data_IF_334403946386
#
_entry.id   IF_334403946386
#
_cell.length_a   1.000
_cell.length_b   1.000
_cell.length_c   1.000
_cell.angle_alpha   90.00
_cell.angle_beta   90.00
_cell.angle_gamma   90.00
#
_symmetry.space_group_name_H-M   'P 1'
#
loop_
_entity.id
_entity.type
_entity.pdbx_description
1 polymer ?
#
# COMPACT_ATOMS: atom_id res chain seq x y z
N UNK A 1 9.45 -28.35 13.95
CA UNK A 1 9.33 -27.36 12.19
C UNK A 1 7.92 -26.52 13.08
N UNK A 2 7.89 -25.28 13.06
CA UNK A 2 6.71 -24.84 13.23
C UNK A 2 6.35 -24.38 11.75
N UNK A 3 5.12 -24.58 11.54
CA UNK A 3 4.04 -24.56 10.32
C UNK A 3 3.88 -23.12 10.68
N UNK A 4 4.05 -22.41 9.33
CA UNK A 4 3.85 -21.27 9.74
C UNK A 4 2.21 -20.97 9.37
N UNK A 5 1.43 -19.90 10.28
CA UNK A 5 0.52 -19.76 10.27
C UNK A 5 -0.32 -19.98 8.86
N UNK A 6 -1.36 -20.08 8.44
CA UNK A 6 -1.56 -20.57 7.36
C UNK A 6 -2.38 -18.75 7.48
N UNK A 7 -3.00 -18.25 6.43
CA UNK A 7 -4.18 -16.70 6.44
C UNK A 7 -5.44 -17.50 6.81
N UNK A 8 -5.79 -18.80 6.86
CA UNK A 8 -7.38 -19.25 7.36
C UNK A 8 -7.02 -18.82 8.81
N UNK A 9 -6.22 -19.22 9.20
CA UNK A 9 -5.75 -19.36 11.10
C UNK A 9 -5.54 -17.69 11.28
N UNK A 10 -5.01 -17.26 10.66
CA UNK A 10 -4.87 -15.40 10.91
C UNK A 10 -5.85 -15.03 10.69
N UNK A 11 -7.20 -15.06 10.12
CA UNK A 11 -8.47 -14.74 9.75
C UNK A 11 -8.77 -15.56 11.41
N UNK A 12 -9.26 -16.33 11.52
CA UNK A 12 -9.31 -17.16 12.80
C UNK A 12 -9.22 -16.65 13.89
N UNK A 13 -7.91 -16.01 13.79
CA UNK A 13 -7.61 -15.35 15.37
C UNK A 13 -8.59 -13.61 15.39
N UNK A 14 -8.70 -13.24 13.77
CA UNK A 14 -9.23 -12.13 13.72
C UNK A 14 -10.51 -11.63 14.08
N UNK A 15 -11.38 -13.41 13.90
CA UNK A 15 -13.02 -13.65 13.82
C UNK A 15 -12.85 -13.34 15.59
N UNK A 16 -11.85 -13.92 16.27
CA UNK A 16 -12.37 -13.95 18.25
C UNK A 16 -12.35 -12.48 18.44
N UNK A 17 -11.65 -11.54 17.89
CA UNK A 17 -12.00 -10.19 18.15
C UNK A 17 -13.82 -10.02 18.44
N UNK A 18 -14.18 -9.12 19.37
CA UNK A 18 -15.76 -8.91 19.52
C UNK A 18 -15.61 -8.01 18.34
N UNK A 19 -16.96 -8.09 17.66
CA UNK A 19 -17.47 -6.74 16.77
C UNK A 19 -16.82 -7.50 15.10
N UNK A 20 -15.64 -8.04 15.43
CA UNK A 20 -14.93 -8.02 13.74
C UNK A 20 -15.29 -8.94 12.65
N UNK A 21 -15.77 -9.62 13.09
CA UNK A 21 -16.90 -10.77 12.11
C UNK A 21 -17.72 -9.69 11.36
N UNK A 22 -18.32 -8.79 12.53
CA UNK A 22 -19.66 -8.11 11.98
C UNK A 22 -19.05 -7.40 10.50
N UNK A 23 -17.69 -6.38 11.11
CA UNK A 23 -17.39 -5.30 10.46
C UNK A 23 -17.01 -5.86 9.25
N UNK A 24 -15.88 -6.78 9.47
CA UNK A 24 -15.49 -7.50 8.16
C UNK A 24 -16.48 -7.83 7.21
N UNK A 25 -17.84 -8.10 7.69
CA UNK A 25 -18.77 -8.66 6.85
C UNK A 25 -18.85 -7.49 5.92
N UNK A 26 -19.46 -6.60 6.41
CA UNK A 26 -20.27 -5.01 6.34
C UNK A 26 -19.42 -4.27 4.90
N UNK A 27 -17.73 -4.86 5.53
CA UNK A 27 -17.06 -3.71 4.57
C UNK A 27 -16.51 -4.49 3.46
N UNK A 28 -16.71 -6.12 3.77
CA UNK A 28 -16.69 -6.79 2.07
C UNK A 28 -18.02 -6.65 1.54
N UNK A 29 -19.54 -6.70 2.09
CA UNK A 29 -20.41 -7.15 1.20
C UNK A 29 -20.92 -8.38 1.53
N UNK A 30 -20.90 -9.12 2.59
CA UNK A 30 -20.99 -10.76 2.38
C UNK A 30 -21.54 -10.94 3.62
N UNK A 31 -22.37 -12.22 3.96
CA UNK A 31 -22.70 -12.64 4.92
C UNK A 31 -21.49 -12.95 5.94
N UNK A 32 -22.21 -13.29 7.32
CA UNK A 32 -21.10 -13.15 8.35
C UNK A 32 -20.75 -14.40 8.47
N UNK A 33 -21.28 -15.97 7.96
CA UNK A 33 -21.64 -17.01 7.88
C UNK A 33 -20.19 -17.01 6.57
N UNK A 34 -20.45 -16.35 5.85
CA UNK A 34 -19.57 -16.82 4.55
C UNK A 34 -17.77 -16.28 4.78
N UNK A 35 -17.59 -15.61 5.80
CA UNK A 35 -16.24 -15.16 6.66
C UNK A 35 -16.13 -16.56 7.43
N UNK A 36 -17.02 -16.70 8.28
CA UNK A 36 -16.22 -17.80 8.75
C UNK A 36 -16.28 -19.04 7.91
N UNK A 37 -16.93 -19.32 7.15
CA UNK A 37 -16.93 -20.62 6.07
C UNK A 37 -14.89 -20.42 5.30
N UNK A 38 -14.67 -19.11 4.89
CA UNK A 38 -13.64 -19.20 4.63
C UNK A 38 -11.73 -19.12 5.73
N UNK A 39 -12.47 -18.67 6.94
CA UNK A 39 -12.05 -18.83 8.17
C UNK A 39 -11.55 -20.23 8.42
N UNK A 40 -12.35 -21.27 8.50
CA UNK A 40 -12.39 -22.39 8.73
C UNK A 40 -11.93 -23.17 7.28
N UNK A 41 -11.67 -22.73 6.02
CA UNK A 41 -11.49 -23.41 4.89
C UNK A 41 -12.80 -24.01 3.95
N UNK A 42 -13.69 -23.72 4.68
CA UNK A 42 -15.19 -24.63 3.76
C UNK A 42 -15.63 -24.10 2.71
N UNK A 43 -14.63 -22.87 2.16
CA UNK A 43 -14.92 -22.51 0.72
C UNK A 43 -13.84 -21.32 0.54
N UNK A 44 -13.40 -21.40 -1.09
CA UNK A 44 -12.60 -20.57 -1.67
C UNK A 44 -13.10 -18.92 -1.89
N UNK A 45 -12.83 -18.07 -1.58
CA UNK A 45 -12.86 -16.42 -1.97
C UNK A 45 -12.36 -15.81 -3.30
N UNK A 46 -13.22 -15.60 -4.00
CA UNK A 46 -13.22 -14.82 -5.30
C UNK A 46 -11.91 -13.86 -4.71
N UNK A 47 -10.92 -13.39 -6.15
CA UNK A 47 -9.94 -12.42 -5.99
C UNK A 47 -10.48 -11.06 -5.81
N UNK A 48 -11.56 -10.34 -6.06
CA UNK A 48 -11.83 -8.88 -5.46
C UNK A 48 -12.09 -9.45 -3.91
N UNK A 49 -13.05 -10.10 -3.49
CA UNK A 49 -12.64 -10.28 -1.92
C UNK A 49 -11.87 -10.91 -1.08
N UNK A 50 -10.69 -11.64 -2.00
CA UNK A 50 -9.48 -11.09 -1.22
C UNK A 50 -9.09 -9.99 -1.07
N UNK A 51 -8.47 -9.55 -2.38
CA UNK A 51 -8.12 -7.96 -2.30
C UNK A 51 -8.98 -7.13 -1.15
N UNK A 52 -10.14 -7.52 -1.39
CA UNK A 52 -11.24 -6.47 -0.15
C UNK A 52 -10.71 -6.73 1.12
N UNK A 53 -11.02 -8.48 1.32
CA UNK A 53 -10.58 -9.16 2.69
C UNK A 53 -8.85 -8.39 3.44
N UNK A 54 -7.81 -7.93 2.60
CA UNK A 54 -6.83 -7.63 2.85
C UNK A 54 -6.82 -5.89 3.22
N UNK A 55 -7.44 -5.25 2.37
CA UNK A 55 -7.62 -3.89 2.61
C UNK A 55 -8.56 -3.45 4.09
N UNK A 56 -9.54 -4.35 4.46
CA UNK A 56 -10.51 -4.17 5.40
C UNK A 56 -9.76 -4.86 7.03
N UNK A 57 -8.98 -5.64 6.85
CA UNK A 57 -8.30 -6.37 7.95
C UNK A 57 -7.43 -5.52 8.75
N UNK A 58 -7.25 -5.57 10.41
CA UNK A 58 -6.92 -4.32 10.87
C UNK A 58 -5.30 -4.34 10.62
N UNK A 59 -4.95 -2.89 10.35
CA UNK A 59 -3.17 -3.13 10.17
C UNK A 59 -1.98 -4.05 10.82
N UNK A 60 -2.46 -4.43 12.28
CA UNK A 60 -1.87 -5.23 13.08
C UNK A 60 -1.71 -6.69 12.58
N UNK A 61 -2.54 -7.16 11.41
CA UNK A 61 -2.58 -8.55 11.13
C UNK A 61 -2.31 -8.53 9.21
N UNK A 62 -2.26 -7.57 9.25
CA UNK A 62 -2.06 -7.49 7.68
C UNK A 62 -0.94 -7.81 6.92
N UNK A 63 0.40 -7.67 7.69
CA UNK A 63 1.15 -8.10 7.22
C UNK A 63 1.72 -9.57 7.07
N UNK A 64 0.75 -10.41 8.22
CA UNK A 64 1.19 -11.72 8.41
C UNK A 64 -0.11 -12.32 7.53
N UNK A 65 -1.38 -11.86 7.51
CA UNK A 65 -2.22 -12.26 6.36
C UNK A 65 -1.32 -12.70 5.12
N UNK A 66 -0.40 -11.28 4.69
CA UNK A 66 -0.14 -11.06 3.16
C UNK A 66 0.31 -11.67 2.82
N UNK A 67 1.67 -12.31 3.96
CA UNK A 67 2.79 -13.37 4.05
C UNK A 67 2.06 -14.88 3.62
N UNK A 68 1.01 -14.98 4.49
CA UNK A 68 0.12 -15.99 4.32
C UNK A 68 -0.72 -16.57 3.25
N UNK A 69 -1.05 -15.25 2.32
CA UNK A 69 -2.30 -15.35 1.39
C UNK A 69 -0.90 -15.73 0.05
N UNK A 70 0.04 -14.99 0.01
CA UNK A 70 0.92 -15.29 -0.90
C UNK A 70 1.88 -16.82 -1.12
N UNK A 71 1.39 -17.57 0.12
CA UNK A 71 1.87 -19.01 -0.03
C UNK A 71 0.58 -19.64 -0.62
N UNK A 72 -0.39 -19.53 -0.55
CA UNK A 72 -1.71 -19.80 -1.50
C UNK A 72 -2.16 -19.31 -2.69
N UNK A 73 -1.95 -17.97 -3.00
CA UNK A 73 -2.34 -17.52 -4.27
C UNK A 73 -0.92 -16.44 -4.58
N UNK A 74 0.39 -17.06 -5.51
CA UNK A 74 1.30 -16.74 -5.60
C UNK A 74 1.59 -15.49 -6.62
N UNK A 75 -0.59 -14.70 -7.02
CA UNK A 75 -0.61 -13.99 -8.12
C UNK A 75 -1.13 -12.47 -6.92
N UNK A 76 -0.99 -12.68 -5.60
CA UNK A 76 -1.93 -11.70 -4.66
C UNK A 76 -1.29 -10.47 -4.91
N UNK A 77 -0.58 -9.94 -5.03
CA UNK A 77 0.36 -8.40 -4.77
C UNK A 77 0.06 -7.77 -6.69
N UNK A 78 -0.36 -8.83 -7.50
CA UNK A 78 -0.59 -8.16 -8.70
C UNK A 78 -1.92 -7.83 -8.30
N UNK A 79 -3.17 -8.77 -7.80
CA UNK A 79 -4.43 -8.48 -7.87
C UNK A 79 -4.52 -7.32 -6.91
N UNK A 80 -3.43 -6.65 -5.51
CA UNK A 80 -3.72 -5.68 -4.86
C UNK A 80 -2.97 -4.33 -6.12
N UNK A 81 -2.66 -4.43 -7.34
CA UNK A 81 -2.20 -3.56 -7.91
C UNK A 81 -2.88 -3.38 -9.26
N UNK A 82 -3.60 -3.96 -9.67
CA UNK A 82 -4.49 -3.86 -10.80
C UNK A 82 -5.37 -2.22 -11.20
N UNK A 83 -5.44 -1.69 -9.71
CA UNK A 83 -6.26 -0.36 -9.72
C UNK A 83 -5.01 0.56 -9.80
N UNK A 84 -3.87 0.23 -9.96
CA UNK A 84 -2.84 1.03 -10.42
C UNK A 84 -2.38 1.57 -12.01
N UNK A 85 -2.50 3.01 -12.04
CA UNK A 85 -2.20 3.05 -13.40
C UNK A 85 -0.89 2.98 -13.40
N UNK A 86 0.28 2.50 -14.28
CA UNK A 86 1.38 2.72 -14.52
C UNK A 86 1.82 3.70 -14.95
N UNK A 87 1.26 4.45 -15.62
CA UNK A 87 1.67 5.87 -16.33
C UNK A 87 1.08 7.06 -15.35
N UNK A 88 1.89 8.30 -15.54
CA UNK A 88 1.68 9.63 -15.00
C UNK A 88 0.45 10.43 -15.96
N UNK A 89 -0.33 10.66 -15.23
CA UNK A 89 -1.21 11.57 -15.76
C UNK A 89 -0.75 12.22 -16.43
N UNK A 90 -1.13 13.06 -18.14
CA UNK A 90 -0.30 14.73 -18.59
C UNK A 90 -1.09 15.47 -17.90
N UNK A 91 -2.39 15.20 -16.82
CA UNK A 91 -2.85 16.81 -16.27
C UNK A 91 -2.16 16.71 -15.06
N UNK A 92 -1.98 15.74 -14.65
CA UNK A 92 -0.83 16.10 -13.22
C UNK A 92 0.90 16.77 -13.29
N UNK A 93 1.31 16.62 -14.66
CA UNK A 93 2.45 17.27 -15.15
C UNK A 93 1.99 18.66 -15.36
N UNK A 94 1.46 18.84 -16.32
CA UNK A 94 0.52 20.28 -16.60
C UNK A 94 0.50 21.00 -15.35
N UNK A 95 -0.31 20.65 -14.36
CA UNK A 95 -0.24 21.50 -12.84
C UNK A 95 0.77 21.32 -12.39
N UNK A 96 1.93 20.53 -12.18
CA UNK A 96 3.07 20.59 -11.98
C UNK A 96 3.83 22.00 -11.87
N UNK A 97 3.79 21.86 -13.70
CA UNK A 97 4.46 23.09 -14.13
C UNK A 97 3.87 24.38 -14.14
N UNK A 98 2.44 24.32 -13.66
CA UNK A 98 1.87 25.65 -13.46
C UNK A 98 2.16 25.95 -11.94
N UNK A 99 2.20 25.12 -11.22
CA UNK A 99 2.71 25.19 -9.81
C UNK A 99 3.97 25.95 -9.52
N UNK A 100 4.60 25.32 -11.10
CA UNK A 100 6.00 25.51 -10.70
C UNK A 100 6.27 27.42 -10.93
N UNK A 101 5.58 27.50 -12.27
CA UNK A 101 5.60 29.37 -12.49
C UNK A 101 4.42 30.21 -11.40
N UNK A 102 3.88 29.37 -11.21
CA UNK A 102 2.66 30.42 -10.24
C UNK A 102 3.13 30.33 -8.87
N UNK A 103 4.13 29.60 -8.15
CA UNK A 103 4.44 29.81 -6.39
C UNK A 103 5.71 30.68 -6.58
N UNK A 104 5.85 31.16 -5.57
CA UNK A 104 7.12 32.17 -5.02
C UNK A 104 8.18 31.36 -5.36
N UNK A 105 9.22 31.50 -5.04
CA UNK A 105 10.27 30.41 -4.78
C UNK A 105 10.95 29.87 -3.71
N UNK A 106 10.15 30.83 -2.21
CA UNK A 106 10.29 30.33 -1.01
C UNK A 106 9.60 28.95 -0.59
N UNK A 107 8.26 28.80 -1.34
CA UNK A 107 7.26 27.96 -1.39
C UNK A 107 7.19 26.45 -2.44
N UNK A 108 8.27 27.21 -3.57
CA UNK A 108 8.00 26.09 -4.37
C UNK A 108 8.49 24.48 -3.86
N UNK A 109 9.31 24.56 -3.83
CA UNK A 109 10.11 23.06 -3.13
C UNK A 109 8.90 22.63 -2.24
N UNK A 110 8.23 23.37 -1.17
CA UNK A 110 7.52 22.29 -0.35
C UNK A 110 6.21 21.59 -1.19
N UNK A 111 5.31 22.80 -2.04
CA UNK A 111 4.44 22.34 -2.55
C UNK A 111 4.65 21.45 -4.06
N UNK A 112 5.58 21.53 -4.83
CA UNK A 112 6.06 20.48 -5.70
C UNK A 112 6.06 19.23 -5.03
N UNK A 113 7.03 19.04 -3.66
CA UNK A 113 6.99 17.66 -3.12
C UNK A 113 5.96 17.15 -2.45
N UNK A 114 5.00 18.19 -2.37
CA UNK A 114 3.50 17.66 -1.81
C UNK A 114 3.07 17.10 -2.66
N UNK A 115 2.76 17.70 -3.90
CA UNK A 115 1.87 17.30 -4.79
C UNK A 115 2.77 15.58 -5.41
N UNK A 116 4.01 16.06 -5.60
CA UNK A 116 4.79 14.74 -6.22
C UNK A 116 4.34 13.56 -5.08
N UNK A 117 4.73 13.81 -3.71
CA UNK A 117 4.57 12.78 -2.79
C UNK A 117 2.79 12.52 -2.13
N UNK A 118 1.93 13.06 -2.93
CA UNK A 118 0.52 12.60 -3.19
C UNK A 118 0.52 12.07 -4.49
N UNK A 119 0.45 12.17 -5.08
CA UNK A 119 0.39 11.45 -6.39
C UNK A 119 1.52 10.11 -6.69
N UNK A 120 2.79 9.83 -6.08
CA UNK A 120 3.13 8.47 -5.77
C UNK A 120 2.18 7.91 -4.83
N UNK A 121 2.22 8.01 -3.99
CA UNK A 121 1.39 7.30 -2.81
C UNK A 121 0.10 7.02 -3.73
N UNK A 122 -1.08 7.53 -4.44
CA UNK A 122 -2.10 7.42 -5.36
C UNK A 122 -1.90 6.46 -6.26
N UNK A 123 -0.55 6.49 -6.91
CA UNK A 123 -0.60 5.32 -7.66
C UNK A 123 0.40 4.24 -7.51
N UNK A 124 1.13 4.45 -6.27
CA UNK A 124 1.78 3.00 -5.66
C UNK A 124 1.26 2.69 -4.67
N UNK A 125 0.35 2.97 -3.77
CA UNK A 125 -0.50 2.67 -2.57
C UNK A 125 -1.68 2.74 -3.13
N UNK A 126 -2.55 2.22 -4.21
CA UNK A 126 -4.29 2.90 -4.46
C UNK A 126 -4.94 2.33 -3.43
N UNK A 127 -4.68 0.97 -2.91
CA UNK A 127 -5.38 0.42 -1.66
C UNK A 127 -5.06 0.74 -0.46
N UNK A 128 -3.59 1.76 0.03
CA UNK A 128 -3.42 2.23 1.09
C UNK A 128 -3.38 1.00 2.24
N UNK A 129 -2.63 0.10 1.65
CA UNK A 129 -1.66 -1.19 1.95
C UNK A 129 -0.38 -0.61 3.17
N UNK A 130 -0.11 0.25 3.46
CA UNK A 130 0.86 0.83 4.48
C UNK A 130 1.89 1.28 3.77
N UNK A 131 1.69 2.52 2.16
CA UNK A 131 3.24 2.67 1.80
C UNK A 131 3.78 3.87 2.60
N UNK A 132 4.97 3.97 3.08
CA UNK A 132 5.73 5.79 2.71
C UNK A 132 6.56 5.63 2.16
N UNK A 133 6.39 6.82 1.51
CA UNK A 133 7.31 7.69 0.39
C UNK A 133 8.24 8.39 0.86
N UNK A 134 9.21 8.75 1.13
CA UNK A 134 10.15 9.64 1.54
C UNK A 134 11.21 10.35 -0.13
N UNK A 135 11.63 11.63 0.06
CA UNK A 135 12.20 12.42 -1.00
C UNK A 135 13.81 12.67 -0.13
N UNK A 136 14.64 12.08 -1.04
CA UNK A 136 15.52 12.47 -0.53
C UNK A 136 16.83 12.75 -1.65
N UNK A 137 17.52 14.04 -0.58
CA UNK A 137 18.34 14.71 -2.01
C UNK A 137 19.72 14.58 -1.32
N UNK A 138 20.31 13.70 -2.31
CA UNK A 138 21.76 13.65 -2.63
C UNK A 138 22.83 14.62 -3.03
N UNK A 139 24.50 13.76 -2.65
CA UNK A 139 24.77 15.09 -3.09
C UNK A 139 25.28 14.95 -4.63
N UNK A 140 25.39 15.60 -5.42
CA UNK A 140 26.08 14.98 -6.79
C UNK A 140 27.30 13.85 -6.68
N UNK A 141 27.14 13.38 -7.47
CA UNK A 141 28.45 12.08 -7.46
C UNK A 141 29.63 13.48 -8.27
N UNK A 142 31.32 13.16 -7.63
CA UNK A 142 32.14 13.49 -7.97
C UNK A 142 33.29 12.72 -8.40
N UNK A 143 34.32 12.79 -9.80
CA UNK A 143 34.63 12.11 -9.94
C UNK A 143 35.88 11.99 -8.93
N UNK A 144 36.15 12.86 -8.31
CA UNK A 144 37.44 12.82 -7.44
C UNK A 144 37.25 12.05 -6.23
N UNK A 145 36.11 11.34 -5.91
CA UNK A 145 35.44 10.56 -5.25
C UNK A 145 34.65 9.32 -5.74
N UNK A 146 35.17 8.92 -7.06
CA UNK A 146 34.87 7.79 -7.27
C UNK A 146 33.64 7.42 -8.10
N UNK A 147 33.20 8.70 -8.15
CA UNK A 147 31.64 8.78 -8.84
C UNK A 147 30.82 8.21 -8.33
N UNK A 148 30.58 8.23 -7.06
CA UNK A 148 29.21 7.45 -5.98
C UNK A 148 28.53 8.69 -5.37
N UNK A 149 27.59 8.37 -4.74
CA UNK A 149 26.82 9.15 -4.04
C UNK A 149 27.33 9.02 -2.58
N UNK A 150 28.10 9.59 -1.90
CA UNK A 150 28.19 9.73 -0.48
C UNK A 150 27.55 10.62 1.00
N UNK A 151 26.58 10.97 0.00
CA UNK A 151 25.59 11.72 1.30
C UNK A 151 23.94 11.90 0.69
N UNK A 152 23.23 11.64 1.87
CA UNK A 152 22.04 11.67 1.25
C UNK A 152 21.27 12.86 2.89
N UNK A 153 20.42 13.41 2.68
CA UNK A 153 19.40 13.91 3.06
C UNK A 153 18.27 14.09 2.58
N UNK A 154 16.80 13.41 3.94
CA UNK A 154 15.76 13.48 3.49
C UNK A 154 15.23 15.06 3.60
N UNK A 155 14.12 15.33 2.81
CA UNK A 155 13.97 16.87 2.57
C UNK A 155 12.07 16.81 3.32
N UNK A 156 11.90 15.79 2.81
CA UNK A 156 10.38 15.39 3.20
C UNK A 156 9.71 14.31 2.93
N UNK A 157 8.64 13.41 3.79
CA UNK A 157 8.27 12.43 3.33
C UNK A 157 6.49 12.54 3.59
N UNK A 158 5.44 10.94 3.26
CA UNK A 158 4.14 10.89 3.07
C UNK A 158 4.40 9.32 3.65
N UNK A 159 3.49 9.33 4.35
CA UNK A 159 2.95 7.81 4.45
C UNK A 159 1.74 7.48 5.89
#
# INVERSE_FOLDING_TARGET
MGTSPTWQSILQQVLKIPGEQQRIAVSIGLSQMTITRWAKGESNPQRPHLTRLVQVIQPAYRDALLEALEESYHDIHSWLKDDSSEYIPSDFIAQLLDVRTTTTDSLRFWRISDMILKQVLAQLDPNQLGMAVTLIQCIPPSERHGNKIRSMRERAGRG
#
